data_IF_993524633319
#
_entry.id   IF_993524633319
#
_cell.length_a   1.000
_cell.length_b   1.000
_cell.length_c   1.000
_cell.angle_alpha   90.00
_cell.angle_beta   90.00
_cell.angle_gamma   90.00
#
_symmetry.space_group_name_H-M   'P 1'
#
loop_
_entity.id
_entity.type
_entity.pdbx_description
1 polymer ?
#
# COMPACT_ATOMS: atom_id res chain seq x y z
N UNK A 1 11.39 9.48 -15.49
CA UNK A 1 10.27 10.37 -14.60
C UNK A 1 11.11 11.02 -13.39
N UNK A 2 11.73 10.75 -12.71
CA UNK A 2 12.65 10.89 -11.15
C UNK A 2 13.95 11.21 -11.73
N UNK A 3 14.70 11.47 -12.98
CA UNK A 3 15.78 12.11 -13.20
C UNK A 3 15.85 13.65 -13.44
N UNK A 4 14.64 14.29 -13.50
CA UNK A 4 14.45 15.71 -13.84
C UNK A 4 13.90 16.00 -11.86
N UNK A 5 14.15 15.76 -11.13
CA UNK A 5 13.91 16.18 -9.54
C UNK A 5 14.94 17.19 -9.25
N UNK A 6 15.40 18.32 -9.32
CA UNK A 6 16.22 19.04 -8.89
C UNK A 6 16.12 19.06 -7.29
N UNK A 7 16.62 20.05 -6.72
CA UNK A 7 16.71 20.23 -5.32
C UNK A 7 16.06 20.96 -4.73
N UNK A 8 14.95 21.90 -5.67
CA UNK A 8 14.44 22.63 -5.28
C UNK A 8 12.97 21.82 -4.78
N UNK A 9 12.65 20.79 -6.15
CA UNK A 9 11.74 20.07 -6.19
C UNK A 9 11.43 18.90 -4.88
N UNK A 10 12.93 18.40 -4.60
CA UNK A 10 12.81 18.34 -3.28
C UNK A 10 12.67 18.31 -2.03
N UNK A 11 13.24 19.88 -2.12
CA UNK A 11 12.54 21.03 -1.53
C UNK A 11 10.94 21.24 -0.79
N UNK A 12 10.66 21.86 -2.22
CA UNK A 12 9.11 21.23 -2.02
C UNK A 12 7.90 20.36 -1.60
N UNK A 13 8.71 19.10 -2.08
CA UNK A 13 8.17 17.50 -1.65
C UNK A 13 7.75 17.32 -0.14
N UNK A 14 9.47 17.92 0.56
CA UNK A 14 9.42 17.79 2.09
C UNK A 14 8.70 19.50 2.60
N UNK A 15 8.02 19.99 2.21
CA UNK A 15 7.38 20.86 2.67
C UNK A 15 5.95 20.29 3.13
N UNK A 16 5.73 19.82 1.65
CA UNK A 16 4.56 18.87 1.10
C UNK A 16 4.17 17.92 2.47
N UNK A 17 5.22 17.26 2.34
CA UNK A 17 5.18 15.84 3.70
C UNK A 17 5.11 16.51 4.72
N UNK A 18 5.99 18.18 5.24
CA UNK A 18 6.02 18.05 6.60
C UNK A 18 4.31 18.83 7.29
N UNK A 19 3.63 19.35 6.15
CA UNK A 19 2.23 20.11 6.11
C UNK A 19 1.08 18.59 6.36
N UNK A 20 1.36 17.76 5.28
CA UNK A 20 0.60 16.69 5.43
C UNK A 20 0.86 15.89 6.87
N UNK A 21 1.73 15.32 7.48
CA UNK A 21 2.00 14.57 8.38
C UNK A 21 2.81 15.45 9.76
N UNK A 22 2.84 16.37 9.36
CA UNK A 22 3.69 17.58 10.63
C UNK A 22 5.03 17.20 10.74
N UNK A 23 5.98 18.60 11.46
CA UNK A 23 7.41 18.21 11.16
C UNK A 23 7.76 17.53 12.60
N UNK A 24 6.95 17.17 13.46
CA UNK A 24 7.16 16.57 14.38
C UNK A 24 6.99 15.16 14.38
N UNK A 25 5.93 14.55 13.31
CA UNK A 25 5.89 13.47 13.20
C UNK A 25 6.59 12.73 12.38
N UNK A 26 7.31 13.24 10.97
CA UNK A 26 7.81 12.46 10.41
C UNK A 26 9.01 11.69 10.64
N UNK A 27 9.88 12.28 11.43
CA UNK A 27 11.51 12.23 12.41
C UNK A 27 10.79 10.88 12.97
N UNK A 28 9.76 10.83 13.87
CA UNK A 28 9.25 10.19 14.45
C UNK A 28 8.58 8.67 14.22
N UNK A 29 8.07 9.08 12.69
CA UNK A 29 7.63 8.00 11.95
C UNK A 29 9.14 6.91 11.14
N UNK A 30 9.62 7.76 10.77
CA UNK A 30 11.55 7.62 9.96
C UNK A 30 12.10 6.71 11.24
N UNK A 31 12.07 6.81 12.32
CA UNK A 31 12.92 6.85 13.44
C UNK A 31 12.18 5.00 13.64
N UNK A 32 10.90 4.82 13.60
CA UNK A 32 10.19 3.76 13.85
C UNK A 32 10.53 2.66 12.81
N UNK A 33 10.25 2.96 11.86
CA UNK A 33 10.85 2.44 10.40
C UNK A 33 12.13 1.92 10.26
N UNK A 34 13.18 2.46 10.88
CA UNK A 34 14.46 2.70 10.87
C UNK A 34 14.69 1.21 11.94
N UNK A 35 14.14 1.38 12.74
CA UNK A 35 14.08 0.60 14.23
C UNK A 35 13.02 -0.53 13.73
N UNK A 36 12.52 -0.87 13.29
CA UNK A 36 11.82 -1.87 12.84
C UNK A 36 12.44 -2.71 11.44
N UNK A 37 13.15 -2.07 10.81
CA UNK A 37 14.07 -2.90 9.41
C UNK A 37 15.23 -3.38 10.55
N UNK A 38 15.87 -2.84 11.39
CA UNK A 38 17.07 -3.02 11.91
C UNK A 38 16.42 -4.38 13.25
N UNK A 39 15.45 -5.00 13.42
CA UNK A 39 14.90 -5.81 14.02
C UNK A 39 15.00 -6.56 12.83
N UNK A 40 13.90 -6.31 11.92
CA UNK A 40 13.99 -7.47 11.11
C UNK A 40 15.33 -7.89 10.47
N UNK A 41 16.07 -7.09 10.37
CA UNK A 41 17.43 -7.50 9.93
C UNK A 41 18.23 -8.61 10.86
N UNK A 42 17.93 -8.36 12.19
CA UNK A 42 18.69 -9.16 13.42
C UNK A 42 18.08 -10.45 13.18
N UNK A 43 16.56 -10.83 13.32
CA UNK A 43 15.72 -11.87 13.06
C UNK A 43 15.87 -12.50 11.71
N UNK A 44 16.39 -11.65 10.53
CA UNK A 44 17.04 -12.40 9.75
C UNK A 44 18.24 -13.41 9.67
N UNK A 45 19.43 -12.17 10.24
CA UNK A 45 20.54 -13.20 10.81
C UNK A 45 20.80 -14.13 11.29
N UNK A 46 19.91 -13.99 12.58
CA UNK A 46 19.86 -15.36 13.26
C UNK A 46 19.12 -15.76 13.01
N UNK A 47 18.00 -15.97 12.34
CA UNK A 47 17.51 -17.08 11.22
C UNK A 47 18.62 -17.89 10.11
N UNK A 48 19.08 -17.03 9.58
CA UNK A 48 19.96 -18.02 9.01
C UNK A 48 21.36 -18.27 9.35
N UNK A 49 21.89 -17.96 10.43
CA UNK A 49 22.88 -18.78 11.45
C UNK A 49 22.03 -19.69 11.85
N UNK A 50 21.13 -20.29 12.43
CA UNK A 50 20.26 -21.02 13.07
C UNK A 50 20.27 -21.98 11.72
N UNK A 51 19.99 -22.13 10.59
CA UNK A 51 19.68 -23.26 9.74
C UNK A 51 21.35 -22.82 9.11
N UNK A 52 22.29 -22.32 8.84
CA UNK A 52 23.52 -22.80 8.39
C UNK A 52 24.39 -23.49 9.96
N UNK A 53 24.16 -23.67 10.70
CA UNK A 53 24.68 -24.00 12.42
C UNK A 53 23.98 -25.65 12.22
N UNK A 54 22.67 -26.30 11.66
CA UNK A 54 22.34 -27.21 11.51
C UNK A 54 21.78 -28.04 10.14
N UNK A 55 22.30 -27.53 8.92
CA UNK A 55 21.93 -27.66 7.85
C UNK A 55 23.41 -28.14 6.86
N UNK A 56 24.59 -27.21 7.47
CA UNK A 56 25.52 -27.36 7.08
C UNK A 56 25.97 -26.37 5.91
N UNK A 57 27.31 -25.93 5.44
CA UNK A 57 27.52 -24.90 4.69
C UNK A 57 27.27 -25.38 3.23
N UNK A 58 26.54 -26.15 3.07
CA UNK A 58 26.09 -26.27 1.45
C UNK A 58 24.76 -25.85 0.77
N UNK A 59 23.97 -25.61 2.31
CA UNK A 59 22.27 -24.50 1.59
C UNK A 59 23.41 -23.28 2.00
N UNK A 60 23.97 -22.64 0.53
CA UNK A 60 24.42 -21.57 0.97
C UNK A 60 23.73 -21.25 -0.89
N UNK A 61 23.22 -20.23 -0.02
CA UNK A 61 23.14 -18.23 -0.88
C UNK A 61 22.64 -18.06 -2.14
N UNK A 62 22.53 -19.11 -3.02
CA UNK A 62 21.49 -18.68 -4.49
C UNK A 62 20.23 -18.03 -4.78
N UNK A 63 19.50 -18.88 -3.21
CA UNK A 63 17.88 -18.62 -3.64
C UNK A 63 17.32 -18.04 -2.70
N UNK A 64 18.32 -17.18 -1.23
CA UNK A 64 17.53 -16.68 -0.66
C UNK A 64 18.35 -14.97 -0.40
N UNK A 65 18.35 -14.55 -1.41
CA UNK A 65 18.51 -13.28 -2.01
C UNK A 65 17.66 -12.12 -1.44
N UNK A 66 17.16 -11.28 -0.89
CA UNK A 66 16.41 -11.31 0.24
C UNK A 66 15.91 -9.85 -1.08
N UNK A 67 16.58 -9.39 -1.48
CA UNK A 67 16.50 -8.27 -2.67
C UNK A 67 16.16 -8.99 -3.99
N UNK A 68 16.46 -10.24 -3.84
CA UNK A 68 15.82 -11.24 -5.45
C UNK A 68 14.82 -11.33 -4.97
N UNK A 69 14.62 -11.78 -3.83
CA UNK A 69 12.86 -12.48 -3.74
C UNK A 69 12.27 -11.30 -3.67
N UNK A 70 12.77 -10.24 -2.89
CA UNK A 70 11.85 -9.34 -3.05
C UNK A 70 10.97 -8.74 -4.45
N UNK A 71 12.80 -8.42 -5.11
CA UNK A 71 12.58 -7.40 -6.45
C UNK A 71 11.58 -9.00 -7.19
N UNK A 72 11.92 -10.39 -6.86
CA UNK A 72 10.66 -11.17 -7.65
C UNK A 72 9.23 -11.33 -7.33
N UNK A 73 8.72 -11.20 -5.93
CA UNK A 73 7.74 -11.14 -5.55
C UNK A 73 7.02 -9.12 -5.54
N UNK A 74 7.24 -8.33 -5.28
CA UNK A 74 7.00 -6.85 -5.40
C UNK A 74 7.40 -6.25 -6.62
N UNK A 75 7.83 -7.05 -7.66
CA UNK A 75 7.93 -6.83 -9.46
C UNK A 75 7.69 -7.37 -10.24
N UNK A 76 6.51 -8.58 -9.38
CA UNK A 76 5.62 -9.06 -10.31
C UNK A 76 4.19 -8.59 -10.29
N UNK A 77 4.08 -7.95 -11.32
CA UNK A 77 3.28 -6.93 -12.24
C UNK A 77 1.53 -7.94 -11.56
N UNK A 78 1.34 -8.86 -11.30
CA UNK A 78 -0.26 -9.57 -10.59
C UNK A 78 0.32 -8.16 -9.31
N UNK A 79 1.13 -8.43 -8.09
CA UNK A 79 1.12 -8.03 -6.87
C UNK A 79 1.24 -6.44 -7.17
N UNK A 80 1.68 -5.47 -8.09
CA UNK A 80 1.65 -4.30 -7.89
C UNK A 80 0.60 -3.70 -8.94
N UNK A 81 -0.78 -4.71 -9.50
CA UNK A 81 -1.65 -4.69 -9.41
C UNK A 81 -2.66 -4.00 -8.52
N UNK A 82 -3.09 -5.28 -7.86
CA UNK A 82 -3.67 -5.37 -6.16
C UNK A 82 -2.71 -4.49 -5.28
N UNK A 83 -1.73 -3.94 -4.90
CA UNK A 83 -1.62 -3.02 -4.29
C UNK A 83 -2.18 -1.08 -4.83
N UNK A 84 -2.20 -1.48 -6.24
CA UNK A 84 -2.49 -0.55 -7.36
C UNK A 84 -3.76 0.17 -6.88
N UNK A 85 -4.59 -0.75 -6.78
CA UNK A 85 -6.32 -0.94 -6.34
C UNK A 85 -6.95 -0.02 -5.53
N UNK A 86 -6.13 0.07 -4.49
CA UNK A 86 -6.88 1.11 -3.22
C UNK A 86 -6.17 2.31 -3.17
N UNK A 87 -4.81 2.94 -3.92
CA UNK A 87 -4.55 3.79 -3.99
C UNK A 87 -5.19 4.66 -5.13
N UNK A 88 -5.70 3.93 -6.53
CA UNK A 88 -6.49 4.60 -7.36
C UNK A 88 -7.78 4.83 -6.91
N UNK A 89 -8.67 4.19 -6.13
CA UNK A 89 -9.71 4.37 -5.70
C UNK A 89 -9.54 5.65 -4.82
N UNK A 90 -9.15 5.71 -3.68
CA UNK A 90 -8.75 6.94 -3.05
C UNK A 90 -8.55 7.99 -3.61
N UNK A 91 -7.50 7.84 -4.87
CA UNK A 91 -7.12 8.84 -6.24
C UNK A 91 -8.68 9.91 -6.41
N UNK A 92 -9.23 8.55 -7.02
CA UNK A 92 -10.38 9.14 -7.54
C UNK A 92 -11.43 9.38 -6.90
N UNK A 93 -11.46 9.23 -5.43
CA UNK A 93 -12.33 9.69 -4.35
C UNK A 93 -12.05 11.19 -3.85
N UNK A 94 -10.55 11.48 -3.65
CA UNK A 94 -10.03 12.89 -3.76
C UNK A 94 -10.50 13.79 -5.19
N UNK A 95 -10.31 12.88 -6.33
CA UNK A 95 -9.78 14.34 -7.42
C UNK A 95 -11.94 14.27 -8.22
N UNK A 96 -12.39 13.30 -7.60
CA UNK A 96 -13.96 13.90 -7.65
C UNK A 96 -14.49 15.00 -6.57
N UNK A 97 -14.41 16.65 -7.14
CA UNK A 97 -15.23 17.31 -6.28
C UNK A 97 -16.53 17.20 -6.11
N UNK A 98 -17.36 16.08 -6.20
CA UNK A 98 -18.88 16.50 -5.89
C UNK A 98 -19.41 14.61 -5.41
N UNK A 99 -20.06 14.32 -4.45
CA UNK A 99 -20.62 12.85 -4.54
C UNK A 99 -21.70 13.31 -5.51
N UNK A 100 -21.82 12.33 -6.47
CA UNK A 100 -23.32 12.59 -7.42
C UNK A 100 -23.95 11.42 -6.22
N UNK A 101 -24.67 11.73 -5.85
CA UNK A 101 -26.08 10.97 -5.39
C UNK A 101 -26.41 9.68 -6.11
N UNK A 102 -25.96 8.96 -5.71
CA UNK A 102 -26.32 7.44 -5.78
C UNK A 102 -28.15 8.03 -5.35
N UNK A 103 -28.86 8.29 -6.94
CA UNK A 103 -30.44 8.28 -6.68
C UNK A 103 -30.10 6.81 -6.63
N UNK A 104 -30.60 6.10 -5.74
CA UNK A 104 -31.57 5.26 -5.43
C UNK A 104 -32.50 4.78 -6.68
N UNK A 105 -31.58 3.55 -7.06
CA UNK A 105 -32.81 2.93 -8.24
C UNK A 105 -34.06 3.25 -7.71
N UNK A 106 -34.83 4.21 -8.12
CA UNK A 106 -36.50 3.94 -7.74
C UNK A 106 -36.75 3.10 -9.01
N UNK A 107 -37.04 1.51 -8.69
CA UNK A 107 -37.49 0.91 -8.96
C UNK A 107 -39.18 1.18 -9.44
N UNK A 108 -39.17 0.82 -11.13
CA UNK A 108 -40.60 1.75 -11.21
C UNK A 108 -41.99 1.37 -9.97
N UNK A 109 -42.29 2.07 -9.56
CA UNK A 109 -43.86 1.72 -8.84
C UNK A 109 -44.76 0.97 -9.54
N UNK A 110 -44.26 -0.13 -9.16
CA UNK A 110 -45.63 -1.15 -9.31
C UNK A 110 -46.56 -0.93 -8.60
N UNK A 111 -47.91 -0.23 -9.33
CA UNK A 111 -49.45 0.10 -8.55
C UNK A 111 -49.63 -1.11 -8.18
N UNK A 112 -49.75 -1.01 -6.64
CA UNK A 112 -50.97 -1.69 -6.34
C UNK A 112 -52.02 -2.21 -6.72
N UNK A 113 -52.64 -2.98 -7.95
CA UNK A 113 -53.90 -3.12 -8.20
C UNK A 113 -55.04 -3.23 -7.16
N UNK A 114 -55.65 -2.87 -6.84
CA UNK A 114 -56.94 -2.76 -6.33
C UNK A 114 -57.73 -3.46 -6.24
N UNK A 115 -57.78 -4.68 -6.09
CA UNK A 115 -58.95 -5.93 -6.00
C UNK A 115 -60.42 -5.53 -5.28
N UNK A 116 -61.10 -4.98 -6.06
CA UNK A 116 -62.35 -4.75 -5.58
C UNK A 116 -63.39 -5.80 -5.15
N UNK A 117 -63.19 -6.82 -4.97
CA UNK A 117 -63.68 -8.09 -4.51
C UNK A 117 -63.41 -8.76 -3.16
N UNK A 118 -62.89 -8.06 -3.00
CA UNK A 118 -62.74 -8.55 -1.25
C UNK A 118 -63.88 -7.99 -0.33
N UNK A 119 -65.17 -9.21 -0.42
CA UNK A 119 -66.34 -8.68 0.14
C UNK A 119 -66.78 -10.15 0.64
#
# INVERSE_FOLDING_TARGET
MFENLGWWEIGLLLVIALIIFGPDRLPELVRDALGLLRKVRGMAREASSGLREQLGPDVELEDLHPKKFVQKHLFSDDDLEDLRRPFTDVAREINDPMPRQRSVEAKPAEKPRFDPDAT
#
